data_IF_581103106210
#
_entry.id   IF_581103106210
#
_cell.length_a   1.000
_cell.length_b   1.000
_cell.length_c   1.000
_cell.angle_alpha   90.00
_cell.angle_beta   90.00
_cell.angle_gamma   90.00
#
_symmetry.space_group_name_H-M   'P 1'
#
loop_
_entity.id
_entity.type
_entity.pdbx_description
1 polymer ?
#
# COMPACT_ATOMS: atom_id res chain seq x y z
N UNK A 1 -9.85 31.29 3.81
CA UNK A 1 -9.82 30.46 2.53
C UNK A 1 -10.23 29.00 3.35
N UNK A 2 -11.88 29.03 3.22
CA UNK A 2 -12.45 27.30 3.25
C UNK A 2 -12.07 26.30 2.25
N UNK A 3 -11.02 25.40 2.99
CA UNK A 3 -10.55 24.25 1.93
C UNK A 3 -11.71 23.83 1.14
N UNK A 4 -11.09 22.63 0.21
CA UNK A 4 -11.37 22.06 -1.15
C UNK A 4 -12.94 21.66 -0.38
N UNK A 5 -12.92 20.59 0.63
CA UNK A 5 -13.78 19.88 1.38
C UNK A 5 -15.15 21.02 1.63
N UNK A 6 -15.18 21.99 1.94
CA UNK A 6 -16.30 22.66 2.22
C UNK A 6 -17.07 23.45 0.82
N UNK A 7 -16.23 23.77 -0.26
CA UNK A 7 -16.72 23.44 -1.57
C UNK A 7 -17.19 22.28 -2.15
N UNK A 8 -16.98 21.27 -2.04
CA UNK A 8 -17.17 19.95 -2.34
C UNK A 8 -18.78 19.53 -1.49
N UNK A 9 -18.75 19.74 -0.18
CA UNK A 9 -19.89 19.61 0.72
C UNK A 9 -20.98 20.97 -0.18
N UNK A 10 -20.70 21.82 -0.36
CA UNK A 10 -21.54 23.14 -1.10
C UNK A 10 -22.16 22.06 -2.28
N UNK A 11 -21.60 21.74 -2.82
CA UNK A 11 -21.79 20.79 -4.26
C UNK A 11 -22.73 19.91 -4.37
N UNK A 12 -23.01 18.78 -3.38
CA UNK A 12 -23.78 17.97 -3.01
C UNK A 12 -25.36 18.89 -3.00
N UNK A 13 -26.29 17.74 -3.84
CA UNK A 13 -27.47 17.89 -4.12
C UNK A 13 -27.83 17.72 -2.74
N UNK A 14 -29.50 19.07 -2.43
CA UNK A 14 -30.26 18.98 -1.36
C UNK A 14 -30.66 17.52 -0.93
N UNK A 15 -30.71 16.86 -0.36
CA UNK A 15 -31.15 16.14 0.36
C UNK A 15 -30.47 14.88 -0.20
N UNK A 16 -29.55 14.51 -0.71
CA UNK A 16 -28.50 13.87 -0.84
C UNK A 16 -28.07 13.06 0.24
N UNK A 17 -27.51 13.93 1.49
CA UNK A 17 -26.62 13.67 2.36
C UNK A 17 -27.73 14.41 3.85
N UNK A 18 -28.02 12.84 4.19
CA UNK A 18 -29.55 12.99 5.53
C UNK A 18 -29.35 12.35 6.73
N UNK A 19 -27.78 11.74 6.18
CA UNK A 19 -27.43 11.08 8.08
C UNK A 19 -25.69 11.19 8.06
N UNK A 20 -25.19 11.38 9.23
CA UNK A 20 -23.54 11.35 9.45
C UNK A 20 -22.80 10.12 8.46
N UNK A 21 -23.60 8.64 8.19
CA UNK A 21 -22.93 7.50 7.69
C UNK A 21 -23.08 7.73 6.18
N UNK A 22 -23.99 8.24 5.58
CA UNK A 22 -24.03 9.31 3.98
C UNK A 22 -23.35 10.05 3.81
N UNK A 23 -23.12 11.21 5.07
CA UNK A 23 -21.73 12.06 4.51
C UNK A 23 -20.18 10.95 4.68
N UNK A 24 -20.12 10.66 5.56
CA UNK A 24 -18.59 9.87 5.81
C UNK A 24 -18.34 9.12 4.38
N UNK A 25 -19.27 8.03 4.24
CA UNK A 25 -19.34 7.41 2.72
C UNK A 25 -18.72 7.98 1.62
N UNK A 26 -19.58 9.52 1.46
CA UNK A 26 -19.26 10.05 0.20
C UNK A 26 -18.51 10.75 0.11
N UNK A 27 -17.90 11.61 1.25
CA UNK A 27 -16.49 12.01 1.47
C UNK A 27 -15.46 11.16 1.58
N UNK A 28 -15.64 10.04 2.34
CA UNK A 28 -14.74 8.85 1.98
C UNK A 28 -14.52 8.55 0.37
N UNK A 29 -15.65 8.21 0.12
CA UNK A 29 -15.84 7.68 -1.59
C UNK A 29 -14.79 8.96 -2.65
N UNK A 30 -15.01 10.02 -2.08
CA UNK A 30 -14.91 11.20 -2.98
C UNK A 30 -12.62 11.54 -2.87
N UNK A 31 -12.84 11.34 -1.44
CA UNK A 31 -11.25 11.78 -1.51
C UNK A 31 -10.15 10.80 -1.09
N UNK A 32 -10.95 9.54 -0.79
CA UNK A 32 -10.20 8.09 -0.62
C UNK A 32 -10.71 6.89 -1.59
N UNK A 33 -11.09 6.87 -2.68
CA UNK A 33 -11.51 6.23 -3.58
C UNK A 33 -11.52 4.73 -3.36
N UNK A 34 -12.14 3.70 -2.94
CA UNK A 34 -11.97 2.56 -2.99
C UNK A 34 -11.05 1.72 -3.76
N UNK A 35 -11.63 2.25 -5.40
CA UNK A 35 -10.17 1.72 -6.57
C UNK A 35 -8.92 2.16 -6.81
N UNK A 36 -8.27 3.42 -6.00
CA UNK A 36 -7.28 3.53 -5.56
C UNK A 36 -6.88 2.80 -4.65
N UNK A 37 -7.69 2.46 -3.36
CA UNK A 37 -6.87 1.24 -2.49
C UNK A 37 -6.66 0.24 -2.83
N UNK A 38 -7.37 -0.49 -3.74
CA UNK A 38 -7.54 -1.74 -4.67
C UNK A 38 -6.54 -2.00 -4.78
N UNK A 39 -6.13 -0.31 -6.13
CA UNK A 39 -4.80 -1.09 -7.16
C UNK A 39 -3.87 -0.48 -6.21
N UNK A 40 -3.00 0.24 -5.32
CA UNK A 40 -2.24 0.40 -4.42
C UNK A 40 -1.80 -1.04 -3.94
N UNK A 41 -3.30 -1.70 -3.38
CA UNK A 41 -3.01 -3.34 -2.76
C UNK A 41 -2.53 -4.40 -3.36
N UNK A 42 -3.19 -4.26 -5.17
CA UNK A 42 -2.65 -4.69 -5.86
C UNK A 42 -1.03 -4.75 -6.70
N UNK A 43 -0.69 -3.55 -6.68
CA UNK A 43 0.47 -3.07 -6.61
C UNK A 43 1.49 -3.73 -5.45
N UNK A 44 1.05 -3.61 -4.21
CA UNK A 44 1.64 -4.01 -3.47
C UNK A 44 1.66 -5.97 -3.26
N UNK A 45 0.53 -6.91 -3.80
CA UNK A 45 0.60 -8.16 -3.62
C UNK A 45 1.29 -8.60 -4.59
N UNK A 46 1.05 -7.95 -6.27
CA UNK A 46 2.27 -8.45 -7.06
C UNK A 46 3.23 -7.28 -7.30
N UNK A 47 4.11 -7.05 -6.59
CA UNK A 47 5.46 -6.74 -6.43
C UNK A 47 6.50 -7.54 -7.18
N UNK A 48 7.47 -7.08 -8.11
CA UNK A 48 8.50 -7.47 -8.46
C UNK A 48 9.19 -6.35 -8.66
N UNK A 49 10.58 -6.52 -8.36
CA UNK A 49 11.87 -6.19 -8.72
C UNK A 49 11.88 -5.66 -10.13
N UNK A 50 12.16 -4.80 -10.37
CA UNK A 50 12.81 -4.55 -11.94
C UNK A 50 13.89 -4.62 -12.52
N UNK A 51 14.35 -5.39 -13.82
CA UNK A 51 15.57 -5.64 -14.15
C UNK A 51 16.62 -5.08 -13.86
N UNK A 52 16.31 -3.35 -13.50
CA UNK A 52 17.39 -2.64 -13.64
C UNK A 52 17.51 -1.72 -12.01
N UNK A 53 16.67 -2.42 -10.97
CA UNK A 53 16.63 -1.70 -9.93
C UNK A 53 17.75 -2.43 -8.85
N UNK A 54 18.23 -2.07 -8.12
CA UNK A 54 19.18 -2.56 -6.93
C UNK A 54 17.87 -3.20 -5.48
N UNK A 55 18.45 -3.91 -4.85
CA UNK A 55 17.65 -4.58 -3.83
C UNK A 55 16.78 -3.37 -2.79
N UNK A 56 17.87 -2.02 -3.01
CA UNK A 56 17.44 -1.22 -1.71
C UNK A 56 16.54 -0.36 -2.89
N UNK A 57 16.49 -0.23 -4.11
CA UNK A 57 15.68 0.64 -4.65
C UNK A 57 14.53 0.13 -4.59
N UNK A 58 14.20 -1.09 -5.11
CA UNK A 58 13.14 -1.93 -4.97
C UNK A 58 12.50 -1.98 -3.71
N UNK A 59 13.20 -1.90 -2.27
CA UNK A 59 12.63 -2.08 -1.33
C UNK A 59 12.46 -0.31 -1.18
N UNK A 60 12.67 0.85 -1.55
CA UNK A 60 12.36 2.03 -1.26
C UNK A 60 10.73 2.41 -1.76
N UNK A 61 11.12 1.48 -3.94
CA UNK A 61 9.95 1.86 -4.16
C UNK A 61 8.38 0.82 -3.53
N UNK A 62 8.96 -0.44 -2.74
CA UNK A 62 8.17 -1.04 -2.76
C UNK A 62 7.32 -0.28 -1.14
N UNK A 63 8.15 -0.14 -0.20
CA UNK A 63 7.90 0.93 1.25
C UNK A 63 6.87 2.22 0.88
N UNK A 64 7.54 2.79 -0.45
CA UNK A 64 6.36 3.91 -0.58
C UNK A 64 4.71 3.91 -1.25
N UNK A 65 4.92 2.02 -1.66
CA UNK A 65 3.40 2.21 -1.92
C UNK A 65 2.90 1.86 -0.56
N UNK A 66 2.82 1.53 0.70
CA UNK A 66 2.26 1.45 1.97
C UNK A 66 2.22 3.17 2.53
N UNK A 67 3.17 4.18 2.36
CA UNK A 67 2.66 5.18 2.39
C UNK A 67 1.61 6.14 1.83
N UNK A 68 1.30 5.86 0.45
CA UNK A 68 -0.02 6.02 -0.49
C UNK A 68 -0.95 5.50 0.25
N UNK A 69 -0.95 4.29 0.94
CA UNK A 69 -1.96 3.53 0.90
C UNK A 69 -2.31 3.74 2.41
N UNK A 70 -3.53 4.52 2.68
CA UNK A 70 -3.88 5.02 4.06
C UNK A 70 -4.63 3.90 4.88
N UNK A 71 -3.89 2.50 6.00
CA UNK A 71 -4.30 1.70 6.71
C UNK A 71 -4.63 0.62 6.10
N UNK A 72 -4.14 -0.61 6.09
CA UNK A 72 -4.15 -1.98 5.28
C UNK A 72 -4.09 -3.03 6.24
N UNK A 73 -3.93 -2.96 7.31
CA UNK A 73 -3.29 -3.84 8.42
C UNK A 73 -2.74 -5.09 7.78
N UNK A 74 -1.65 -4.81 7.27
CA UNK A 74 -0.58 -5.68 6.57
C UNK A 74 0.41 -5.55 7.90
N UNK A 75 0.58 -7.61 8.17
CA UNK A 75 2.02 -7.33 9.04
C UNK A 75 3.34 -7.43 8.54
N UNK A 76 4.10 -7.14 9.46
CA UNK A 76 5.29 -7.16 8.78
C UNK A 76 6.10 -8.05 8.12
N UNK A 77 5.20 -9.28 8.63
CA UNK A 77 5.68 -10.88 8.17
C UNK A 77 4.89 -10.60 6.71
N UNK A 78 3.73 -10.20 6.60
CA UNK A 78 3.30 -10.12 5.02
C UNK A 78 4.35 -9.09 4.18
N UNK A 79 4.68 -8.24 4.81
CA UNK A 79 5.38 -7.53 3.98
C UNK A 79 6.68 -7.58 3.47
N UNK A 80 7.87 -8.74 4.64
CA UNK A 80 8.78 -8.89 4.47
C UNK A 80 8.87 -10.14 3.11
N UNK A 81 7.82 -10.72 4.06
CA UNK A 81 7.69 -12.37 3.06
C UNK A 81 7.28 -11.83 1.25
N UNK A 82 6.45 -10.71 1.19
CA UNK A 82 6.22 -10.51 -0.41
C UNK A 82 7.51 -9.60 -0.78
N UNK A 83 7.82 -8.96 -0.46
CA UNK A 83 9.00 -8.18 -0.63
C UNK A 83 10.01 -9.51 -1.34
N UNK A 84 10.43 -10.29 -0.56
CA UNK A 84 11.25 -11.78 -0.70
C UNK A 84 11.31 -12.28 -1.91
N UNK A 85 9.91 -12.69 -1.91
CA UNK A 85 9.59 -13.39 -2.71
C UNK A 85 9.67 -13.09 -4.41
N UNK A 86 9.52 -11.60 -4.36
CA UNK A 86 9.17 -10.53 -5.62
C UNK A 86 10.82 -10.25 -6.32
N UNK A 87 12.37 -10.80 -5.08
CA UNK A 87 13.57 -10.56 -5.56
C UNK A 87 14.13 -11.46 -6.86
N UNK A 88 14.86 -11.09 -7.43
CA UNK A 88 15.31 -11.67 -8.17
C UNK A 88 15.88 -13.30 -7.81
N UNK A 89 16.42 -14.28 -8.17
CA UNK A 89 16.88 -15.17 -7.52
C UNK A 89 18.16 -15.06 -6.77
N UNK A 90 19.13 -14.11 -7.20
CA UNK A 90 20.42 -13.94 -7.02
C UNK A 90 20.39 -12.70 -5.81
N UNK A 91 19.64 -11.74 -5.89
CA UNK A 91 19.11 -11.20 -4.85
C UNK A 91 18.74 -11.90 -3.77
N UNK A 92 18.01 -13.00 -3.46
CA UNK A 92 17.88 -13.60 -2.49
C UNK A 92 18.79 -14.47 -1.90
N UNK A 93 19.68 -15.07 -2.63
CA UNK A 93 20.73 -15.85 -2.59
C UNK A 93 21.64 -14.82 -1.47
N UNK A 94 21.77 -13.78 -2.19
CA UNK A 94 22.45 -12.46 -1.27
C UNK A 94 22.05 -11.89 -0.04
N UNK A 95 20.62 -11.95 -0.16
CA UNK A 95 19.98 -11.87 1.39
C UNK A 95 20.00 -12.90 2.72
N UNK A 96 19.92 -13.73 1.53
CA UNK A 96 19.70 -15.75 2.58
C UNK A 96 21.10 -15.64 3.01
N UNK A 97 22.74 -15.39 2.22
CA UNK A 97 23.95 -14.79 2.86
C UNK A 97 24.19 -13.95 4.12
N UNK A 98 23.48 -12.88 3.60
CA UNK A 98 23.99 -11.81 4.78
C UNK A 98 23.15 -12.03 5.85
N UNK A 99 21.74 -12.85 5.60
CA UNK A 99 21.12 -13.63 7.06
C UNK A 99 21.64 -15.03 7.55
N UNK A 100 22.72 -15.00 6.91
CA UNK A 100 23.50 -16.66 7.25
C UNK A 100 22.41 -17.93 7.28
N UNK A 101 21.58 -17.55 6.76
CA UNK A 101 20.55 -18.61 6.67
C UNK A 101 18.60 -18.14 5.75
N UNK A 102 17.93 -19.13 5.36
CA UNK A 102 17.03 -18.98 4.45
C UNK A 102 15.97 -17.66 5.12
N UNK A 103 15.68 -16.72 4.62
CA UNK A 103 15.21 -15.07 5.15
C UNK A 103 13.86 -15.71 5.85
N UNK A 104 12.99 -16.43 5.04
CA UNK A 104 11.41 -16.98 5.32
C UNK A 104 11.24 -17.40 6.54
N UNK A 105 12.70 -18.55 6.91
CA UNK A 105 12.82 -19.23 8.09
C UNK A 105 13.26 -18.18 9.24
N UNK A 106 13.27 -17.02 9.37
CA UNK A 106 13.24 -15.93 10.35
C UNK A 106 12.19 -15.36 10.96
N UNK A 107 11.28 -15.49 10.01
CA UNK A 107 10.02 -14.84 10.51
C UNK A 107 9.11 -15.43 11.41
N UNK A 108 8.28 -14.30 12.21
CA UNK A 108 7.57 -15.41 13.03
C UNK A 108 6.25 -15.74 12.65
N UNK A 109 5.70 -16.61 13.13
CA UNK A 109 4.16 -17.35 12.51
C UNK A 109 3.08 -16.41 13.14
#
# INVERSE_FOLDING_TARGET
MEGQAKEWLDTQPLGSITTFANLVDKFFTRYHPLSKTADLQKHITHFAQEEHETIRDAWERYTSLFLKCSNHGFTDAFKVGTFYHALFPEDKQLIDLVCGRNMLTKMPS
#
